data_IF_718393941497
#
_entry.id   IF_718393941497
#
_cell.length_a   1.000
_cell.length_b   1.000
_cell.length_c   1.000
_cell.angle_alpha   90.00
_cell.angle_beta   90.00
_cell.angle_gamma   90.00
#
_symmetry.space_group_name_H-M   'P 1'
#
loop_
_entity.id
_entity.type
_entity.pdbx_description
1 polymer ?
#
# COMPACT_ATOMS: atom_id res chain seq x y z
N UNK A 1 68.67 9.04 20.22
CA UNK A 1 68.95 9.34 19.06
C UNK A 1 69.89 7.76 18.19
N UNK A 2 69.09 7.55 17.05
CA UNK A 2 69.40 6.13 16.14
C UNK A 2 70.06 4.97 16.73
N UNK A 3 69.44 3.76 16.23
CA UNK A 3 69.99 2.67 15.39
C UNK A 3 69.89 1.33 15.88
N UNK A 4 69.32 0.26 15.36
CA UNK A 4 69.24 0.25 13.73
C UNK A 4 69.37 -1.35 13.83
N UNK A 5 68.19 -1.90 12.64
CA UNK A 5 67.95 -3.33 12.14
C UNK A 5 68.02 -4.48 12.87
N UNK A 6 67.39 -5.49 12.52
CA UNK A 6 67.96 -6.75 11.65
C UNK A 6 67.27 -7.75 11.69
N UNK A 7 66.84 -7.78 10.43
CA UNK A 7 66.27 -9.55 9.69
C UNK A 7 64.75 -10.19 10.34
N UNK A 8 64.24 -10.46 9.41
CA UNK A 8 64.09 -11.74 8.52
C UNK A 8 64.32 -13.08 8.37
N UNK A 9 63.28 -13.36 8.27
CA UNK A 9 62.85 -15.28 7.83
C UNK A 9 63.92 -16.33 8.60
N UNK A 10 62.88 -17.23 9.08
CA UNK A 10 63.49 -18.65 8.75
C UNK A 10 62.67 -19.49 9.19
N UNK A 11 61.67 -20.24 7.63
CA UNK A 11 60.88 -21.23 7.91
C UNK A 11 61.91 -22.68 8.52
N UNK A 12 60.69 -22.47 9.28
CA UNK A 12 61.26 -24.23 10.47
C UNK A 12 59.96 -25.14 9.88
N UNK A 13 59.88 -26.07 8.56
CA UNK A 13 59.69 -26.98 8.64
C UNK A 13 58.94 -27.98 9.69
N UNK A 14 58.17 -29.13 9.48
CA UNK A 14 58.13 -30.29 9.72
C UNK A 14 57.77 -30.23 11.60
N UNK A 15 57.07 -31.02 12.08
CA UNK A 15 56.21 -32.39 11.57
C UNK A 15 55.31 -32.36 12.99
N UNK A 16 53.94 -33.12 12.21
CA UNK A 16 53.03 -32.98 12.83
C UNK A 16 52.64 -32.95 14.49
N UNK A 17 51.83 -32.42 14.67
CA UNK A 17 51.10 -32.87 16.21
C UNK A 17 49.69 -32.18 16.59
N UNK A 18 49.10 -31.68 15.56
CA UNK A 18 47.71 -31.11 14.90
C UNK A 18 46.44 -31.96 14.62
N UNK A 19 46.74 -32.84 14.67
CA UNK A 19 45.29 -34.02 13.96
C UNK A 19 44.15 -33.83 14.66
N UNK A 20 43.93 -32.91 15.68
CA UNK A 20 42.76 -33.18 16.36
C UNK A 20 41.73 -31.93 16.77
N UNK A 21 42.56 -30.72 16.08
CA UNK A 21 41.84 -29.57 16.72
C UNK A 21 41.33 -28.50 15.55
N UNK A 22 42.00 -28.45 14.47
CA UNK A 22 41.36 -27.36 13.18
C UNK A 22 40.51 -28.09 11.99
N UNK A 23 39.80 -29.05 12.41
CA UNK A 23 38.51 -29.75 11.88
C UNK A 23 37.23 -28.54 11.96
N UNK A 24 37.56 -27.74 12.87
CA UNK A 24 36.98 -26.46 13.66
C UNK A 24 36.42 -25.12 12.54
N UNK A 25 37.91 -25.13 11.35
CA UNK A 25 37.89 -23.59 10.94
C UNK A 25 37.98 -23.59 9.57
N UNK A 26 37.51 -24.17 8.66
CA UNK A 26 37.13 -24.43 7.13
C UNK A 26 35.53 -24.99 7.11
N UNK A 27 34.92 -23.87 7.15
CA UNK A 27 33.94 -23.66 7.18
C UNK A 27 33.63 -22.68 6.22
N UNK A 28 34.53 -22.24 5.24
CA UNK A 28 33.96 -21.34 3.97
C UNK A 28 33.43 -21.53 2.59
N UNK A 29 32.80 -22.57 3.02
CA UNK A 29 31.73 -23.01 1.45
C UNK A 29 31.16 -22.07 0.83
N UNK A 30 31.58 -21.28 0.15
CA UNK A 30 30.38 -20.45 -0.51
C UNK A 30 29.45 -21.12 -0.79
N UNK A 31 28.32 -20.76 -0.45
CA UNK A 31 27.13 -21.01 -0.66
C UNK A 31 26.60 -20.22 -1.15
N UNK A 32 26.64 -20.59 -2.66
CA UNK A 32 25.92 -20.22 -3.73
C UNK A 32 24.41 -19.55 -3.94
N UNK A 33 23.82 -19.92 -2.90
CA UNK A 33 22.36 -19.25 -2.76
C UNK A 33 22.37 -18.20 -2.05
N UNK A 34 23.34 -17.22 -1.91
CA UNK A 34 23.11 -16.22 -2.14
C UNK A 34 22.06 -15.74 -3.11
N UNK A 35 21.22 -15.76 -3.55
CA UNK A 35 20.37 -15.58 -4.84
C UNK A 35 18.88 -14.57 -3.47
N UNK A 36 19.67 -13.59 -3.83
CA UNK A 36 18.52 -12.74 -3.60
C UNK A 36 17.25 -12.89 -4.67
N UNK A 37 16.53 -14.45 -3.92
CA UNK A 37 14.90 -14.00 -4.69
C UNK A 37 14.75 -13.65 -3.50
N UNK A 38 14.53 -12.16 -2.87
CA UNK A 38 12.82 -11.35 -2.31
C UNK A 38 12.12 -12.58 -3.87
N UNK A 39 11.63 -13.36 -3.21
CA UNK A 39 10.33 -13.39 -3.73
C UNK A 39 9.56 -12.90 -3.44
N UNK A 40 9.14 -11.78 -4.83
CA UNK A 40 8.35 -10.13 -4.59
C UNK A 40 7.01 -10.68 -3.83
N UNK A 41 6.65 -10.58 -2.92
CA UNK A 41 4.97 -10.85 -2.28
C UNK A 41 4.54 -10.05 -3.41
N UNK A 42 4.34 -10.13 -4.77
CA UNK A 42 3.40 -9.68 -5.36
C UNK A 42 2.58 -10.57 -5.99
N UNK A 43 1.91 -11.77 -4.98
CA UNK A 43 0.65 -12.06 -5.05
C UNK A 43 -0.41 -11.38 -4.96
N UNK A 44 -0.93 -10.02 -5.01
CA UNK A 44 -1.74 -9.55 -5.27
C UNK A 44 -2.98 -10.32 -5.96
N UNK A 45 -3.90 -10.75 -5.93
CA UNK A 45 -4.83 -11.08 -6.28
C UNK A 45 -5.32 -10.35 -6.80
N UNK A 46 -5.41 -10.45 -8.24
CA UNK A 46 -6.18 -8.86 -8.93
C UNK A 46 -7.67 -9.55 -8.90
N UNK A 47 -8.21 -9.53 -7.83
CA UNK A 47 -10.01 -10.11 -7.60
C UNK A 47 -10.05 -8.70 -8.08
N UNK A 48 -10.68 -8.54 -9.51
CA UNK A 48 -11.61 -7.04 -9.97
C UNK A 48 -12.53 -6.15 -9.02
N UNK A 49 -12.29 -5.01 -8.54
CA UNK A 49 -13.13 -4.27 -7.38
C UNK A 49 -14.47 -4.05 -8.13
N UNK A 50 -15.21 -4.89 -8.27
CA UNK A 50 -16.71 -4.29 -8.69
C UNK A 50 -16.91 -2.91 -7.83
N UNK A 51 -16.85 -1.86 -8.52
CA UNK A 51 -17.10 -0.96 -8.29
C UNK A 51 -19.02 -0.78 -7.79
N UNK A 52 -19.49 -0.34 -6.55
CA UNK A 52 -20.47 -0.34 -6.39
C UNK A 52 -21.43 0.94 -7.50
N UNK A 53 -22.52 0.99 -7.98
CA UNK A 53 -23.56 2.14 -8.95
C UNK A 53 -24.32 2.41 -7.91
N UNK A 54 -24.29 3.43 -7.67
CA UNK A 54 -24.64 4.61 -6.99
C UNK A 54 -25.54 5.75 -7.46
N UNK A 55 -26.40 6.17 -6.92
CA UNK A 55 -27.15 7.62 -7.26
C UNK A 55 -27.25 8.66 -6.06
N UNK A 56 -26.98 9.65 -6.16
CA UNK A 56 -26.97 10.71 -4.98
C UNK A 56 -28.01 11.40 -5.09
N UNK A 57 -28.26 11.77 -3.57
CA UNK A 57 -29.73 12.29 -3.69
C UNK A 57 -29.71 13.42 -2.53
N UNK A 58 -30.06 14.58 -2.95
CA UNK A 58 -29.43 15.86 -2.29
C UNK A 58 -30.84 16.70 -2.47
N UNK A 59 -31.53 17.23 -0.87
CA UNK A 59 -32.31 18.27 -0.59
C UNK A 59 -31.71 19.37 -0.20
N UNK A 60 -32.09 20.58 -0.84
CA UNK A 60 -31.69 22.09 -0.07
C UNK A 60 -32.92 22.67 -0.02
N UNK A 61 -32.37 23.17 1.69
CA UNK A 61 -33.84 24.36 1.70
C UNK A 61 -33.57 26.12 1.80
N UNK A 62 -32.28 26.04 1.67
CA UNK A 62 -31.70 27.55 2.11
C UNK A 62 -30.17 27.89 0.85
N UNK A 63 -30.36 29.29 0.73
CA UNK A 63 -29.06 29.22 -0.39
C UNK A 63 -28.92 28.91 -2.36
N UNK A 64 -28.57 29.24 -2.68
CA UNK A 64 -28.61 28.92 -4.15
C UNK A 64 -27.70 27.47 -4.77
N UNK A 65 -28.85 27.00 -6.45
CA UNK A 65 -28.88 25.72 -6.97
C UNK A 65 -27.37 25.27 -7.17
N UNK A 66 -26.58 26.21 -7.48
CA UNK A 66 -24.95 26.68 -7.06
C UNK A 66 -24.10 26.24 -5.99
N UNK A 67 -24.92 26.42 -4.86
CA UNK A 67 -24.28 25.99 -3.43
C UNK A 67 -24.66 24.43 -3.72
N UNK A 68 -25.88 23.73 -4.02
CA UNK A 68 -26.05 22.98 -3.65
C UNK A 68 -25.21 21.90 -4.42
N UNK A 69 -25.57 22.23 -6.05
CA UNK A 69 -24.63 21.19 -6.78
C UNK A 69 -22.93 21.21 -6.32
N UNK A 70 -22.51 22.48 -5.54
CA UNK A 70 -21.22 22.22 -4.81
C UNK A 70 -21.10 21.40 -4.12
N UNK A 71 -22.01 20.87 -3.10
CA UNK A 71 -22.02 20.15 -2.28
C UNK A 71 -22.21 18.47 -2.58
N UNK A 72 -22.60 18.45 -3.58
CA UNK A 72 -23.40 17.28 -4.17
C UNK A 72 -22.13 17.21 -5.21
N UNK A 73 -21.36 17.65 -6.16
CA UNK A 73 -19.85 17.46 -6.52
C UNK A 73 -18.94 16.86 -5.28
N UNK A 74 -18.89 17.17 -3.98
CA UNK A 74 -17.90 17.22 -2.75
C UNK A 74 -18.41 15.89 -2.56
N UNK A 75 -19.30 15.61 -2.40
CA UNK A 75 -20.18 13.94 -2.36
C UNK A 75 -19.75 13.08 -2.93
N UNK A 76 -19.66 13.63 -4.59
CA UNK A 76 -19.78 12.64 -5.61
C UNK A 76 -17.60 12.25 -5.46
N UNK A 77 -17.00 13.46 -4.94
CA UNK A 77 -15.66 13.04 -4.82
C UNK A 77 -15.43 11.88 -3.83
N UNK A 78 -16.43 12.01 -2.64
CA UNK A 78 -16.41 11.21 -1.23
C UNK A 78 -16.75 9.72 -1.87
N UNK A 79 -17.80 9.76 -2.80
CA UNK A 79 -18.46 8.23 -3.19
C UNK A 79 -17.59 7.10 -4.00
N UNK A 80 -16.53 8.04 -4.77
CA UNK A 80 -16.07 7.45 -5.75
C UNK A 80 -14.68 7.38 -5.01
N UNK A 81 -13.64 7.71 -3.95
CA UNK A 81 -12.81 7.76 -3.34
C UNK A 81 -13.15 6.03 -2.35
N UNK A 82 -14.28 6.24 -1.65
CA UNK A 82 -15.33 4.73 -1.01
C UNK A 82 -15.43 3.18 -2.45
N UNK A 83 -14.56 3.84 -3.36
CA UNK A 83 -15.00 3.10 -4.16
C UNK A 83 -16.01 2.30 -4.94
N UNK A 84 -17.00 3.41 -4.94
CA UNK A 84 -18.61 3.90 -5.73
C UNK A 84 -18.00 4.29 -7.39
N UNK A 85 -19.11 3.57 -8.24
CA UNK A 85 -19.32 4.81 -9.60
C UNK A 85 -20.57 5.48 -9.17
N UNK A 86 -20.00 6.81 -9.66
CA UNK A 86 -21.53 7.47 -9.35
C UNK A 86 -22.22 7.72 -10.93
N UNK A 87 -23.28 7.32 -10.78
CA UNK A 87 -23.99 7.21 -12.38
C UNK A 87 -24.69 8.15 -12.43
N UNK A 88 -25.51 8.73 -11.00
CA UNK A 88 -26.19 10.09 -11.39
C UNK A 88 -26.48 10.64 -10.31
N UNK A 89 -26.48 12.13 -10.18
CA UNK A 89 -26.72 12.88 -8.86
C UNK A 89 -28.07 14.14 -9.27
N UNK A 90 -29.01 13.84 -8.07
CA UNK A 90 -30.26 14.53 -8.55
C UNK A 90 -30.41 15.40 -7.10
N UNK A 91 -30.83 16.65 -7.41
CA UNK A 91 -31.15 17.72 -6.21
C UNK A 91 -32.42 18.28 -6.54
N UNK A 92 -33.17 18.53 -5.38
CA UNK A 92 -34.38 19.04 -5.34
C UNK A 92 -34.67 20.02 -4.15
N UNK A 93 -34.99 21.34 -4.56
CA UNK A 93 -35.38 22.01 -3.43
C UNK A 93 -36.75 21.85 -2.62
N UNK A 94 -36.41 22.19 -1.39
CA UNK A 94 -38.08 22.04 -0.72
C UNK A 94 -37.72 23.20 0.51
N UNK A 95 -38.99 23.20 1.48
CA UNK A 95 -38.76 23.65 2.42
C UNK A 95 -38.23 23.04 3.49
N UNK A 96 -38.56 21.56 3.57
CA UNK A 96 -37.75 21.15 4.54
C UNK A 96 -37.70 19.23 3.53
N UNK A 97 -36.74 18.31 3.85
CA UNK A 97 -36.98 17.19 3.67
C UNK A 97 -38.00 16.33 4.34
N UNK A 98 -38.88 15.68 3.54
CA UNK A 98 -39.42 14.29 4.28
C UNK A 98 -39.23 13.59 4.96
N UNK A 99 -40.05 13.53 6.41
CA UNK A 99 -39.47 12.64 6.92
C UNK A 99 -39.92 10.97 7.10
N UNK A 100 -40.95 10.75 5.98
CA UNK A 100 -40.66 9.58 5.70
C UNK A 100 -39.80 9.08 4.21
N UNK A 101 -38.93 9.79 3.72
CA UNK A 101 -38.41 9.41 2.10
C UNK A 101 -37.04 10.18 1.66
N UNK A 102 -37.09 11.27 2.80
CA UNK A 102 -36.18 12.25 2.10
C UNK A 102 -36.48 13.11 1.24
N UNK A 103 -36.85 12.95 -0.33
CA UNK A 103 -37.15 13.21 -0.96
C UNK A 103 -38.77 13.98 -1.24
N UNK A 104 -39.62 12.80 -0.91
CA UNK A 104 -40.76 12.83 -1.02
C UNK A 104 -41.18 11.20 -1.92
N UNK A 105 -42.64 10.48 -1.63
CA UNK A 105 -42.94 9.58 -2.71
C UNK A 105 -43.04 9.92 -4.00
N UNK A 106 -42.78 10.93 -4.90
CA UNK A 106 -43.08 11.59 -5.96
C UNK A 106 -41.68 10.84 -7.05
N UNK A 107 -40.15 10.83 -6.60
CA UNK A 107 -39.09 10.79 -7.15
C UNK A 107 -38.78 9.33 -7.19
N UNK A 108 -39.44 8.20 -7.00
CA UNK A 108 -38.67 6.84 -6.89
C UNK A 108 -39.38 6.08 -7.78
N UNK A 109 -40.06 6.59 -8.77
CA UNK A 109 -39.94 5.78 -9.86
C UNK A 109 -39.17 6.15 -11.41
N UNK A 110 -38.55 6.51 -11.52
CA UNK A 110 -37.75 6.85 -12.86
C UNK A 110 -36.23 6.27 -12.61
#
# INVERSE_FOLDING_TARGET
MCDTAVVNEFNLGKDGDVSLELEQRQGLRRVSSLSTELQDVTEVEYRQIRLERVVLAGVWTTGTVAQAERSLRELAQLAQTAGSEVVEGVIQRRDAPDPATYLGSGKVKE
#
